data_IF_864901738431
#
_entry.id   IF_864901738431
#
_cell.length_a   1.000
_cell.length_b   1.000
_cell.length_c   1.000
_cell.angle_alpha   90.00
_cell.angle_beta   90.00
_cell.angle_gamma   90.00
#
_symmetry.space_group_name_H-M   'P 1'
#
loop_
_entity.id
_entity.type
_entity.pdbx_description
1 polymer ?
#
# COMPACT_ATOMS: atom_id res chain seq x y z
N UNK A 1 37.87 -0.10 -17.28
CA UNK A 1 37.00 1.08 -16.91
C UNK A 1 36.04 1.46 -17.68
N UNK A 2 34.89 1.09 -17.41
CA UNK A 2 33.87 1.28 -17.91
C UNK A 2 32.33 1.70 -17.81
N UNK A 3 32.40 3.30 -17.83
CA UNK A 3 30.92 3.86 -16.83
C UNK A 3 29.64 3.51 -17.62
N UNK A 4 28.85 3.13 -16.48
CA UNK A 4 27.70 2.46 -16.62
C UNK A 4 26.90 4.05 -16.97
N UNK A 5 26.29 4.16 -18.13
CA UNK A 5 25.94 5.47 -18.76
C UNK A 5 24.29 5.37 -18.13
N UNK A 6 23.78 6.40 -17.09
CA UNK A 6 22.31 6.53 -16.06
C UNK A 6 21.65 7.15 -17.45
N UNK A 7 20.78 6.42 -17.76
CA UNK A 7 19.59 6.75 -18.63
C UNK A 7 18.58 7.66 -17.98
N UNK A 8 18.69 8.92 -17.89
CA UNK A 8 17.75 9.50 -18.03
C UNK A 8 15.93 9.34 -18.09
N UNK A 9 15.21 9.06 -16.77
CA UNK A 9 14.21 8.66 -16.83
C UNK A 9 13.16 10.22 -16.69
N UNK A 10 12.75 10.43 -18.55
CA UNK A 10 12.30 11.75 -18.81
C UNK A 10 10.94 11.83 -18.06
N UNK A 11 10.53 12.54 -16.80
CA UNK A 11 9.18 12.52 -16.86
C UNK A 11 8.27 13.50 -17.20
N UNK A 12 7.55 12.91 -18.07
CA UNK A 12 6.45 13.92 -18.68
C UNK A 12 5.43 14.26 -17.75
N UNK A 13 5.65 16.03 -17.58
CA UNK A 13 4.78 16.59 -17.31
C UNK A 13 3.39 16.75 -17.36
N UNK A 14 2.45 15.99 -16.76
CA UNK A 14 1.11 16.20 -16.91
C UNK A 14 1.03 17.60 -16.95
N UNK A 15 0.47 17.81 -17.99
CA UNK A 15 -0.15 19.86 -18.15
C UNK A 15 -1.38 20.35 -17.48
N UNK A 16 -1.24 20.69 -16.42
CA UNK A 16 -2.43 21.43 -15.32
C UNK A 16 -2.95 22.16 -16.30
N UNK A 17 -4.30 22.10 -16.62
CA UNK A 17 -4.95 22.86 -17.86
C UNK A 17 -5.80 23.57 -16.95
N UNK A 18 -5.25 24.83 -16.12
CA UNK A 18 -5.69 25.84 -15.39
C UNK A 18 -6.61 26.58 -16.55
N UNK A 19 -8.10 26.55 -15.90
CA UNK A 19 -9.27 27.18 -16.28
C UNK A 19 -9.24 28.59 -15.48
N UNK A 20 -8.80 29.54 -15.88
CA UNK A 20 -8.72 31.14 -15.50
C UNK A 20 -10.73 31.48 -16.34
N UNK A 21 -11.35 32.30 -15.12
CA UNK A 21 -12.47 32.66 -15.76
C UNK A 21 -11.75 34.45 -15.81
N UNK A 22 -12.21 34.85 -16.71
CA UNK A 22 -12.12 36.69 -16.93
C UNK A 22 -12.59 37.17 -16.04
N UNK A 23 -11.63 38.49 -16.07
CA UNK A 23 -11.97 39.39 -14.94
C UNK A 23 -13.10 40.66 -15.98
N UNK A 24 -13.96 40.85 -14.49
CA UNK A 24 -14.79 42.17 -14.88
C UNK A 24 -14.48 43.42 -13.70
N UNK A 25 -14.04 44.57 -14.21
CA UNK A 25 -13.79 45.49 -13.89
C UNK A 25 -14.94 46.16 -13.08
N UNK A 26 -14.78 46.62 -11.68
CA UNK A 26 -16.11 47.62 -11.04
C UNK A 26 -15.85 48.05 -9.71
N UNK A 27 -14.78 49.32 -9.23
CA UNK A 27 -14.51 50.25 -8.28
C UNK A 27 -15.31 50.04 -6.76
N UNK A 28 -14.33 50.22 -6.20
CA UNK A 28 -14.77 51.22 -4.66
C UNK A 28 -15.24 50.21 -3.57
N UNK A 29 -14.54 50.21 -2.49
CA UNK A 29 -14.61 51.32 -1.50
C UNK A 29 -12.95 51.14 -0.41
N UNK A 30 -12.27 52.20 -0.18
CA UNK A 30 -11.22 51.59 0.82
C UNK A 30 -11.89 51.90 2.23
N UNK A 31 -11.51 50.93 3.59
CA UNK A 31 -11.11 51.46 5.00
C UNK A 31 -10.46 50.45 4.76
N UNK A 32 -9.87 50.95 6.56
CA UNK A 32 -8.09 49.66 6.65
C UNK A 32 -8.24 49.39 7.67
N UNK A 33 -7.12 48.40 7.95
CA UNK A 33 -6.50 47.86 9.38
C UNK A 33 -6.57 47.07 9.83
N UNK A 34 -5.96 45.67 9.58
CA UNK A 34 -5.47 44.74 10.34
C UNK A 34 -4.14 43.95 10.15
N UNK A 35 -3.18 44.23 10.85
CA UNK A 35 -1.95 43.45 10.58
C UNK A 35 -1.77 42.47 11.59
N UNK A 36 -1.72 41.02 10.61
CA UNK A 36 -1.13 39.85 11.34
C UNK A 36 -0.55 39.08 10.83
N UNK A 37 1.12 38.98 10.68
CA UNK A 37 1.99 37.71 9.90
C UNK A 37 2.27 36.53 11.32
N UNK A 38 1.93 35.79 10.57
CA UNK A 38 1.92 34.36 11.28
C UNK A 38 2.42 33.61 10.41
N UNK A 39 3.98 33.73 10.51
CA UNK A 39 4.40 32.37 10.18
C UNK A 39 4.48 31.16 11.05
N UNK A 40 3.64 30.56 10.49
CA UNK A 40 2.80 28.94 11.54
C UNK A 40 3.95 27.77 10.16
N UNK A 41 5.13 27.11 10.82
CA UNK A 41 5.39 26.26 10.64
C UNK A 41 4.58 24.87 10.24
N UNK A 42 5.54 24.38 8.96
CA UNK A 42 5.33 23.42 8.57
C UNK A 42 4.48 22.27 9.56
N UNK A 43 3.92 21.76 9.45
CA UNK A 43 3.32 20.05 10.10
C UNK A 43 2.81 19.19 8.92
N UNK A 44 3.77 18.71 8.72
CA UNK A 44 3.09 17.63 7.36
C UNK A 44 2.66 16.32 8.49
N UNK A 45 1.89 16.78 8.77
CA UNK A 45 0.49 15.76 9.29
C UNK A 45 0.59 15.18 7.82
N UNK A 46 1.05 13.98 7.63
CA UNK A 46 0.81 12.49 7.05
C UNK A 46 -0.68 11.91 7.58
N UNK A 47 -1.17 12.50 7.53
CA UNK A 47 -2.83 11.83 8.23
C UNK A 47 -2.71 10.52 7.36
N UNK A 48 -2.19 9.39 7.90
CA UNK A 48 -2.08 8.37 7.79
C UNK A 48 -3.50 7.60 8.83
N UNK A 49 -4.41 7.98 8.69
CA UNK A 49 -6.07 7.87 9.05
C UNK A 49 -6.60 6.06 7.79
N UNK A 50 -5.53 5.35 7.96
CA UNK A 50 -5.81 3.80 8.03
C UNK A 50 -7.57 3.65 8.62
N UNK A 51 -8.83 4.33 7.80
CA UNK A 51 -9.97 4.14 8.15
C UNK A 51 -10.10 3.08 8.56
N UNK A 52 -10.64 1.99 9.61
CA UNK A 52 -11.20 1.21 10.28
C UNK A 52 -12.25 0.99 9.53
N UNK A 53 -12.48 -0.58 8.54
CA UNK A 53 -13.36 -1.02 8.35
C UNK A 53 -12.90 -1.69 7.11
N UNK A 54 -12.89 -2.96 6.99
CA UNK A 54 -12.45 -4.27 6.68
C UNK A 54 -10.97 -4.04 6.81
N UNK A 55 -10.65 -4.82 7.13
CA UNK A 55 -9.28 -5.20 7.09
C UNK A 55 -9.29 -6.58 6.20
N UNK A 56 -9.57 -6.62 4.97
CA UNK A 56 -8.66 -7.18 3.96
C UNK A 56 -7.82 -7.93 4.29
N UNK A 57 -7.39 -8.59 4.43
CA UNK A 57 -6.36 -9.87 4.82
C UNK A 57 -5.10 -9.39 4.00
N UNK A 58 -4.15 -7.90 4.86
CA UNK A 58 -3.34 -7.52 4.58
C UNK A 58 -1.99 -7.90 5.50
N UNK A 59 -0.70 -7.64 4.47
CA UNK A 59 0.07 -8.17 4.68
C UNK A 59 1.71 -7.11 4.84
N UNK A 60 2.30 -6.62 5.23
CA UNK A 60 3.92 -5.68 4.98
C UNK A 60 4.88 -7.26 5.02
N UNK A 61 5.92 -7.00 3.93
CA UNK A 61 6.92 -7.83 3.64
C UNK A 61 7.49 -6.93 2.95
N UNK A 62 8.89 -6.93 3.32
CA UNK A 62 9.71 -5.89 2.34
C UNK A 62 9.36 -4.84 2.03
N UNK A 63 8.76 -4.13 2.63
CA UNK A 63 7.42 -2.59 2.28
C UNK A 63 7.01 -2.91 0.99
N UNK A 64 6.62 -4.01 0.88
CA UNK A 64 5.17 -4.57 0.17
C UNK A 64 3.84 -4.85 0.74
N UNK A 65 2.81 -4.37 0.27
CA UNK A 65 1.71 -5.11 0.75
C UNK A 65 1.35 -6.20 0.22
N UNK A 66 0.36 -7.52 1.01
CA UNK A 66 0.22 -8.19 -0.16
C UNK A 66 -1.28 -8.47 0.58
N UNK A 67 -2.52 -9.05 -0.32
CA UNK A 67 -3.47 -9.30 0.35
C UNK A 67 -3.80 -11.13 -0.10
N UNK A 68 -4.80 -11.59 1.24
CA UNK A 68 -5.14 -12.73 1.11
C UNK A 68 -5.92 -13.27 -0.01
N UNK A 69 -5.51 -14.10 -0.25
CA UNK A 69 -6.35 -14.68 -1.43
C UNK A 69 -6.32 -16.39 -1.28
N UNK A 70 -7.88 -16.98 -1.58
CA UNK A 70 -8.33 -18.11 -1.54
C UNK A 70 -7.17 -19.28 -2.69
N UNK A 71 -6.43 -20.08 -1.93
CA UNK A 71 -5.46 -20.91 -3.03
C UNK A 71 -5.15 -22.08 -2.45
N UNK A 72 -5.76 -23.48 -2.99
CA UNK A 72 -5.40 -24.39 -2.63
C UNK A 72 -4.11 -25.37 -3.61
N UNK A 73 -3.68 -26.04 -2.92
CA UNK A 73 -3.17 -27.36 -3.50
C UNK A 73 -1.05 -26.46 -4.30
N UNK A 74 -1.02 -25.73 -3.32
CA UNK A 74 0.41 -25.24 -2.97
C UNK A 74 1.52 -25.85 -2.08
N UNK A 75 2.71 -25.58 -2.66
CA UNK A 75 3.66 -26.02 -1.61
C UNK A 75 4.41 -24.86 -1.47
N UNK A 76 4.49 -24.74 -0.01
CA UNK A 76 5.80 -24.22 1.08
C UNK A 76 7.26 -24.42 0.26
N UNK A 77 7.85 -23.28 -0.16
CA UNK A 77 9.33 -23.12 -0.43
C UNK A 77 9.89 -22.61 0.86
N UNK A 78 11.06 -22.32 0.53
CA UNK A 78 12.16 -21.24 1.75
C UNK A 78 11.48 -20.36 2.23
N UNK A 79 11.60 -20.10 4.16
CA UNK A 79 11.39 -19.44 5.04
C UNK A 79 12.07 -17.90 4.43
N UNK A 80 11.24 -17.10 4.22
CA UNK A 80 11.73 -15.56 3.51
C UNK A 80 12.07 -14.59 4.97
N UNK A 81 11.59 -15.13 5.95
CA UNK A 81 11.55 -14.12 7.05
C UNK A 81 10.29 -13.53 7.62
N UNK A 82 10.39 -11.73 8.38
CA UNK A 82 9.57 -11.72 9.27
C UNK A 82 8.71 -10.59 8.36
N UNK A 83 6.99 -10.84 8.26
CA UNK A 83 6.26 -10.00 7.59
C UNK A 83 5.29 -9.53 8.94
N UNK A 84 4.84 -8.59 8.78
CA UNK A 84 3.98 -7.80 9.49
C UNK A 84 2.56 -7.34 9.44
N UNK A 85 1.81 -8.16 9.72
CA UNK A 85 0.15 -7.76 10.06
C UNK A 85 -0.30 -6.43 10.55
N UNK A 86 -1.07 -5.82 9.84
CA UNK A 86 -1.34 -4.23 10.01
C UNK A 86 -2.12 -4.32 11.29
N UNK A 87 -2.72 -3.64 12.55
CA UNK A 87 -3.46 -3.59 13.55
C UNK A 87 -4.91 -3.79 12.26
N UNK A 88 -6.09 -4.63 12.71
CA UNK A 88 -7.27 -4.88 12.87
C UNK A 88 -8.31 -5.00 13.72
N UNK A 89 -8.94 -3.65 13.76
CA UNK A 89 -10.16 -3.40 14.37
C UNK A 89 -11.35 -3.62 13.57
N UNK A 90 -11.95 -5.01 12.97
CA UNK A 90 -13.03 -5.28 12.62
C UNK A 90 -14.46 -5.38 13.10
N UNK A 91 -14.17 -4.95 14.58
CA UNK A 91 -15.09 -5.20 16.29
C UNK A 91 -15.33 -3.99 16.58
N UNK A 92 -15.66 -2.73 15.89
CA UNK A 92 -16.47 -1.87 16.54
C UNK A 92 -17.38 -2.36 17.90
N UNK A 93 -16.62 -2.21 19.21
CA UNK A 93 -18.04 -2.34 20.01
C UNK A 93 -18.20 -3.92 21.10
N UNK A 94 -17.26 -4.56 20.75
CA UNK A 94 -16.84 -5.69 21.41
C UNK A 94 -15.75 -5.52 22.26
N UNK A 95 -16.23 -5.63 23.81
CA UNK A 95 -14.59 -5.42 24.65
C UNK A 95 -13.73 -6.76 24.48
N UNK A 96 -13.98 -7.33 23.44
CA UNK A 96 -13.02 -7.98 22.42
C UNK A 96 -11.64 -7.20 21.68
N UNK A 97 -10.78 -6.71 22.60
CA UNK A 97 -9.59 -5.98 21.53
C UNK A 97 -9.40 -6.66 20.28
N UNK A 98 -9.65 -6.29 18.93
CA UNK A 98 -9.03 -6.88 17.61
C UNK A 98 -7.44 -6.53 17.41
N UNK A 99 -6.85 -6.65 16.64
CA UNK A 99 -5.79 -7.09 16.69
C UNK A 99 -5.10 -5.30 16.59
N UNK A 100 -5.43 -4.79 17.70
CA UNK A 100 -5.13 -3.50 17.95
C UNK A 100 -3.18 -2.96 18.12
N UNK A 101 -2.61 -3.58 17.81
CA UNK A 101 -1.49 -3.31 17.26
C UNK A 101 -0.75 -4.26 16.17
N UNK A 102 0.00 -3.99 15.82
CA UNK A 102 0.80 -4.80 14.54
C UNK A 102 1.48 -6.11 14.95
N UNK A 103 1.14 -7.02 14.28
CA UNK A 103 1.98 -8.66 14.69
C UNK A 103 2.60 -9.24 13.86
N UNK A 104 3.74 -9.70 14.42
CA UNK A 104 4.90 -9.88 13.61
C UNK A 104 4.64 -11.68 13.53
N UNK A 105 5.04 -12.32 11.66
CA UNK A 105 4.86 -13.52 11.80
C UNK A 105 5.26 -13.63 10.69
N UNK A 106 5.89 -15.10 10.09
CA UNK A 106 7.09 -16.00 9.19
C UNK A 106 6.44 -15.60 7.88
N UNK A 107 6.75 -15.42 6.85
CA UNK A 107 6.55 -15.57 5.64
C UNK A 107 7.36 -16.65 4.57
N UNK A 108 6.96 -17.08 3.78
CA UNK A 108 7.86 -18.65 3.14
C UNK A 108 7.28 -18.16 1.88
N UNK A 109 8.26 -18.54 0.82
CA UNK A 109 7.82 -18.16 -0.59
C UNK A 109 6.63 -19.71 -1.06
N UNK A 110 6.18 -19.35 -1.92
CA UNK A 110 5.46 -20.92 -2.95
C UNK A 110 6.53 -21.36 -3.89
N UNK A 111 6.42 -22.55 -4.01
CA UNK A 111 7.12 -23.24 -5.17
C UNK A 111 6.63 -22.76 -6.53
N UNK A 112 7.60 -22.32 -7.17
CA UNK A 112 7.19 -22.10 -8.40
C UNK A 112 6.61 -20.78 -8.75
N UNK A 113 6.50 -19.73 -8.19
CA UNK A 113 6.13 -18.81 -7.47
C UNK A 113 7.15 -17.19 -7.08
N UNK A 114 7.77 -16.04 -7.76
CA UNK A 114 8.23 -15.63 -7.36
C UNK A 114 7.62 -14.51 -6.21
N UNK A 115 8.63 -14.22 -4.96
CA UNK A 115 8.08 -14.17 -3.73
C UNK A 115 7.57 -12.42 -3.91
N UNK A 116 7.64 -11.47 -5.29
CA UNK A 116 7.57 -10.64 -5.20
C UNK A 116 6.10 -10.24 -5.89
N UNK A 117 5.49 -11.64 -6.49
CA UNK A 117 4.46 -11.86 -6.39
C UNK A 117 3.32 -12.30 -5.55
N UNK A 118 3.63 -13.74 -4.65
CA UNK A 118 2.44 -14.06 -3.70
C UNK A 118 3.51 -14.52 -2.79
N UNK A 119 3.21 -14.42 -1.49
CA UNK A 119 3.75 -15.15 -0.38
C UNK A 119 2.82 -16.17 0.27
N UNK A 120 3.10 -17.08 1.19
CA UNK A 120 2.68 -17.70 1.97
C UNK A 120 2.58 -17.15 4.02
N UNK A 121 2.18 -17.44 4.62
CA UNK A 121 2.76 -17.22 6.22
C UNK A 121 2.26 -18.29 7.00
N UNK A 122 3.01 -18.72 7.96
CA UNK A 122 3.06 -19.37 8.89
C UNK A 122 1.37 -19.36 9.95
N UNK A 123 0.80 -18.84 9.86
CA UNK A 123 -0.64 -18.47 10.70
C UNK A 123 -1.42 -18.74 9.51
N UNK A 124 -1.33 -18.76 8.42
CA UNK A 124 -2.49 -18.86 7.64
C UNK A 124 -2.53 -20.65 7.14
N UNK A 125 -3.93 -21.08 6.79
CA UNK A 125 -4.27 -22.54 6.25
C UNK A 125 -3.45 -22.25 5.02
N UNK A 126 -3.19 -23.99 4.86
CA UNK A 126 -2.41 -24.10 3.58
C UNK A 126 -3.30 -24.18 2.08
N UNK A 127 -4.60 -23.06 2.34
CA UNK A 127 -5.69 -23.04 1.54
C UNK A 127 -5.41 -21.24 0.98
N UNK A 128 -4.92 -20.40 1.70
CA UNK A 128 -5.21 -18.97 1.57
C UNK A 128 -2.86 -18.54 1.19
N UNK A 129 -3.02 -17.74 -0.68
CA UNK A 129 -2.24 -17.25 -0.36
C UNK A 129 -1.94 -15.60 -0.17
N UNK A 130 -1.07 -14.77 -0.32
CA UNK A 130 -1.23 -13.54 -0.08
C UNK A 130 -0.38 -12.96 -1.61
N UNK A 131 -1.19 -12.07 -2.27
CA UNK A 131 -0.85 -11.61 -3.65
C UNK A 131 -0.52 -10.23 -3.42
N UNK A 132 1.14 -9.73 -3.98
CA UNK A 132 1.25 -8.22 -4.29
C UNK A 132 0.18 -7.19 -4.66
N UNK A 133 -0.45 -6.36 -4.11
CA UNK A 133 -1.41 -5.48 -4.16
C UNK A 133 -0.55 -4.78 -5.38
N UNK A 134 0.16 -4.65 -5.73
CA UNK A 134 0.60 -3.82 -7.17
C UNK A 134 1.03 -4.80 -7.97
N UNK A 135 0.81 -6.30 -7.80
CA UNK A 135 1.57 -6.88 -8.94
C UNK A 135 0.07 -6.90 -10.39
N UNK A 136 0.89 -7.06 -11.29
CA UNK A 136 -0.25 -7.55 -12.46
C UNK A 136 -0.74 -8.76 -12.37
N UNK A 137 -0.50 -9.76 -11.49
CA UNK A 137 -0.67 -11.27 -11.78
C UNK A 137 -1.79 -11.80 -11.24
N UNK A 138 -2.53 -12.20 -12.00
CA UNK A 138 -3.63 -12.67 -11.61
C UNK A 138 -4.32 -13.64 -10.62
N UNK A 139 -4.85 -14.52 -9.56
CA UNK A 139 -4.79 -15.74 -8.90
C UNK A 139 -5.21 -16.87 -10.18
N UNK A 140 -5.37 -16.85 -10.88
CA UNK A 140 -5.42 -17.96 -12.23
C UNK A 140 -4.50 -17.96 -13.00
N UNK A 141 -3.67 -16.72 -12.92
CA UNK A 141 -2.40 -16.80 -13.42
C UNK A 141 -1.26 -17.98 -12.53
N UNK A 142 -1.01 -17.52 -11.26
CA UNK A 142 -0.55 -17.88 -10.09
C UNK A 142 -0.74 -18.98 -10.06
N UNK A 143 -2.01 -19.98 -10.03
CA UNK A 143 -2.43 -21.01 -9.93
C UNK A 143 -1.97 -22.18 -11.02
N UNK A 144 -1.84 -21.74 -12.50
CA UNK A 144 -0.96 -21.82 -13.16
C UNK A 144 0.58 -22.32 -12.99
N UNK A 145 1.29 -21.45 -13.09
CA UNK A 145 2.61 -21.05 -11.99
C UNK A 145 3.07 -22.21 -11.35
N UNK A 146 1.71 -22.43 -9.48
CA UNK A 146 1.94 -23.51 -9.04
C UNK A 146 1.84 -24.81 -9.74
N UNK A 147 1.00 -25.02 -10.47
CA UNK A 147 0.92 -26.60 -10.66
C UNK A 147 1.71 -26.91 -11.95
N UNK A 148 2.58 -26.06 -12.40
CA UNK A 148 3.42 -26.55 -13.41
C UNK A 148 2.75 -27.04 -15.12
N UNK A 149 2.51 -25.98 -15.65
CA UNK A 149 1.28 -26.40 -16.97
C UNK A 149 2.09 -27.60 -17.97
#
# INVERSE_FOLDING_TARGET
MKAVEMKAVEMKAVAMKAVLPIGRTGSVWMLPAALLVTMSVACTSSDGGASASSCAYLVEYQSRTYAGSAARDFTLGDELGAATLPPCDDTPNDDSDGRTTPTSTTAYAIEGVDPAIAIALEQSSDDVIFIDVDSDWTLPEIKKMIHGT
#
